data_IF_044769310936
#
_entry.id   IF_044769310936
#
_cell.length_a   1.000
_cell.length_b   1.000
_cell.length_c   1.000
_cell.angle_alpha   90.00
_cell.angle_beta   90.00
_cell.angle_gamma   90.00
#
_symmetry.space_group_name_H-M   'P 1'
#
loop_
_entity.id
_entity.type
_entity.pdbx_description
1 polymer ?
#
# COMPACT_ATOMS: atom_id res chain seq x y z
N UNK A 1 -48.76 -54.00 -17.27
CA UNK A 1 -48.62 -55.33 -16.90
C UNK A 1 -48.19 -54.66 -15.55
N UNK A 2 -49.02 -55.90 -14.45
CA UNK A 2 -49.15 -55.98 -13.35
C UNK A 2 -48.32 -57.33 -13.10
N UNK A 3 -47.79 -57.21 -11.92
CA UNK A 3 -46.78 -58.26 -11.58
C UNK A 3 -47.12 -57.86 -9.87
N UNK A 4 -47.34 -58.57 -9.23
CA UNK A 4 -48.40 -58.93 -7.72
C UNK A 4 -46.77 -59.34 -6.85
N UNK A 5 -47.40 -58.73 -5.46
CA UNK A 5 -46.96 -59.84 -4.43
C UNK A 5 -45.95 -60.58 -4.01
N UNK A 6 -45.57 -60.51 -2.92
CA UNK A 6 -44.59 -60.94 -1.73
C UNK A 6 -44.66 -60.45 -0.44
N UNK A 7 -45.32 -60.21 0.05
CA UNK A 7 -45.82 -60.46 1.63
C UNK A 7 -44.76 -61.35 2.25
N UNK A 8 -43.44 -61.24 3.11
CA UNK A 8 -43.17 -61.73 3.74
C UNK A 8 -42.96 -61.10 5.37
N UNK A 9 -43.71 -61.32 6.11
CA UNK A 9 -43.35 -60.90 7.83
C UNK A 9 -42.75 -62.01 8.45
N UNK A 10 -41.60 -61.14 8.74
CA UNK A 10 -40.48 -62.01 9.68
C UNK A 10 -40.50 -60.94 10.25
N UNK A 11 -40.95 -61.76 11.89
CA UNK A 11 -41.11 -60.82 13.27
C UNK A 11 -39.67 -61.25 14.28
N UNK A 12 -38.98 -60.46 13.86
CA UNK A 12 -37.46 -60.13 14.70
C UNK A 12 -37.78 -59.22 16.21
N UNK A 13 -37.51 -60.19 16.82
CA UNK A 13 -37.61 -59.65 18.54
C UNK A 13 -35.94 -59.04 18.59
N UNK A 14 -35.90 -57.68 18.41
CA UNK A 14 -34.68 -57.38 18.83
C UNK A 14 -34.76 -56.82 20.42
N UNK A 15 -34.18 -57.26 20.68
CA UNK A 15 -33.56 -56.89 22.39
C UNK A 15 -32.64 -55.60 22.13
N UNK A 16 -32.80 -54.46 22.15
CA UNK A 16 -32.30 -53.10 21.72
C UNK A 16 -31.33 -53.56 23.14
N UNK A 17 -30.01 -53.66 23.18
CA UNK A 17 -29.39 -53.38 23.88
C UNK A 17 -28.66 -52.70 23.66
N UNK A 18 -28.43 -51.34 24.88
CA UNK A 18 -27.79 -50.06 24.31
C UNK A 18 -26.37 -49.82 23.85
N UNK A 19 -26.05 -49.84 22.21
CA UNK A 19 -25.22 -49.49 21.78
C UNK A 19 -24.30 -48.39 22.16
N UNK A 20 -24.38 -48.02 23.44
CA UNK A 20 -23.46 -46.68 23.87
C UNK A 20 -21.93 -46.37 23.78
N UNK A 21 -21.68 -47.69 23.82
CA UNK A 21 -19.56 -47.42 23.83
C UNK A 21 -18.96 -46.65 22.83
N UNK A 22 -19.44 -47.07 21.09
CA UNK A 22 -19.08 -46.43 19.75
C UNK A 22 -18.81 -45.42 19.53
N UNK A 23 -19.89 -44.69 19.73
CA UNK A 23 -20.46 -43.29 19.91
C UNK A 23 -19.19 -42.09 20.77
N UNK A 24 -19.17 -42.44 21.49
CA UNK A 24 -18.05 -41.51 22.58
C UNK A 24 -16.42 -41.59 21.97
N UNK A 25 -16.18 -42.76 21.43
CA UNK A 25 -14.70 -42.69 21.14
C UNK A 25 -14.27 -41.77 19.63
N UNK A 26 -15.56 -42.03 18.92
CA UNK A 26 -15.31 -41.00 17.92
C UNK A 26 -15.53 -39.48 18.42
N UNK A 27 -16.17 -38.68 19.08
CA UNK A 27 -15.84 -37.23 19.02
C UNK A 27 -14.91 -36.99 19.62
N UNK A 28 -13.83 -37.53 20.69
CA UNK A 28 -13.08 -37.56 21.31
C UNK A 28 -11.82 -37.47 20.27
N UNK A 29 -11.99 -38.64 19.03
CA UNK A 29 -11.35 -38.99 18.28
C UNK A 29 -11.25 -37.25 17.21
N UNK A 30 -12.73 -36.88 16.73
CA UNK A 30 -12.75 -35.49 16.12
C UNK A 30 -12.48 -34.60 16.67
N UNK A 31 -12.47 -34.10 17.72
CA UNK A 31 -11.87 -32.88 18.54
C UNK A 31 -10.32 -33.25 18.61
N UNK A 32 -9.63 -34.56 18.86
CA UNK A 32 -8.31 -34.70 18.73
C UNK A 32 -7.72 -34.25 16.96
N UNK A 33 -8.71 -34.65 16.11
CA UNK A 33 -8.27 -34.48 14.83
C UNK A 33 -8.76 -32.85 14.42
N UNK A 34 -9.22 -32.24 14.67
CA UNK A 34 -10.16 -30.44 14.82
C UNK A 34 -8.60 -29.78 15.53
N UNK A 35 -8.36 -30.39 16.62
CA UNK A 35 -7.05 -29.44 17.72
C UNK A 35 -6.17 -29.43 16.58
N UNK A 36 -5.29 -30.84 16.04
CA UNK A 36 -4.69 -30.56 15.49
C UNK A 36 -4.53 -30.54 13.94
N UNK A 37 -5.38 -30.39 13.39
CA UNK A 37 -5.72 -29.30 12.36
C UNK A 37 -5.81 -28.02 12.25
N UNK A 38 -5.89 -27.54 13.88
CA UNK A 38 -5.64 -26.25 14.04
C UNK A 38 -4.42 -25.73 14.19
N UNK A 39 -3.84 -26.08 15.03
CA UNK A 39 -2.48 -26.22 15.23
C UNK A 39 -1.49 -26.17 14.01
N UNK A 40 -1.66 -27.16 13.05
CA UNK A 40 -1.07 -27.04 11.58
C UNK A 40 -1.66 -26.09 11.20
N UNK A 41 -2.72 -25.35 10.96
CA UNK A 41 -2.79 -24.13 10.11
C UNK A 41 -2.55 -22.94 11.00
N UNK A 42 -2.39 -22.90 12.17
CA UNK A 42 -1.39 -21.91 13.27
C UNK A 42 0.32 -21.91 12.76
N UNK A 43 0.74 -23.00 12.43
CA UNK A 43 1.81 -23.12 12.00
C UNK A 43 2.09 -22.80 10.68
N UNK A 44 1.51 -22.95 9.67
CA UNK A 44 1.49 -22.60 8.04
C UNK A 44 1.23 -21.36 8.20
N UNK A 45 0.11 -20.44 9.07
CA UNK A 45 -0.38 -19.25 9.00
C UNK A 45 1.39 -18.50 9.59
N UNK A 46 1.60 -18.94 10.74
CA UNK A 46 3.33 -18.51 11.16
C UNK A 46 4.50 -18.44 10.34
N UNK A 47 4.63 -19.20 9.59
CA UNK A 47 5.43 -19.61 8.07
C UNK A 47 4.96 -18.75 7.60
N UNK A 48 3.43 -18.24 6.63
CA UNK A 48 3.26 -17.00 5.86
C UNK A 48 3.52 -15.82 6.12
N UNK A 49 3.05 -15.66 7.93
CA UNK A 49 3.55 -14.73 8.53
C UNK A 49 4.98 -14.22 8.34
N UNK A 50 6.59 -14.90 8.09
CA UNK A 50 7.36 -14.75 8.30
C UNK A 50 7.49 -14.70 6.69
N UNK A 51 7.13 -15.17 5.60
CA UNK A 51 7.50 -14.99 4.34
C UNK A 51 6.43 -13.62 3.95
N UNK A 52 5.58 -13.14 4.38
CA UNK A 52 5.16 -11.99 4.00
C UNK A 52 5.77 -10.94 4.86
N UNK A 53 6.52 -10.69 6.22
CA UNK A 53 7.61 -9.54 6.21
C UNK A 53 8.85 -10.32 5.73
N UNK A 54 9.51 -10.84 4.79
CA UNK A 54 10.56 -10.66 4.21
C UNK A 54 10.09 -9.97 2.65
N UNK A 55 8.85 -10.47 1.95
CA UNK A 55 7.97 -10.36 1.14
C UNK A 55 7.80 -8.95 1.00
N UNK A 56 7.71 -7.87 2.38
CA UNK A 56 7.24 -6.74 2.66
C UNK A 56 8.65 -5.76 2.72
N UNK A 57 9.65 -6.52 3.29
CA UNK A 57 11.14 -5.72 2.72
C UNK A 57 12.01 -6.04 1.74
N UNK A 58 11.39 -7.10 0.78
CA UNK A 58 11.83 -6.58 -0.70
C UNK A 58 11.10 -6.26 -1.43
N UNK A 59 9.52 -5.55 -1.01
CA UNK A 59 8.86 -4.67 -2.01
C UNK A 59 9.12 -3.44 -1.62
N UNK A 60 9.96 -2.94 -0.17
CA UNK A 60 10.46 -1.49 0.44
C UNK A 60 11.46 -1.44 -0.52
N UNK A 61 12.53 -2.70 -0.54
CA UNK A 61 13.83 -2.54 -1.60
C UNK A 61 13.54 -2.12 -2.90
N UNK A 62 12.85 -2.91 -3.31
CA UNK A 62 11.89 -2.75 -4.86
C UNK A 62 11.50 -0.49 -5.47
N UNK A 63 10.94 -0.09 -4.30
CA UNK A 63 9.96 0.96 -3.74
C UNK A 63 10.89 1.79 -4.16
N UNK A 64 12.30 1.84 -3.21
CA UNK A 64 13.67 2.32 -2.96
C UNK A 64 14.30 2.35 -4.37
N UNK A 65 14.49 1.31 -4.94
CA UNK A 65 15.28 1.16 -5.93
C UNK A 65 14.06 1.94 -7.33
N UNK A 66 12.74 2.01 -7.71
CA UNK A 66 12.05 3.06 -8.44
C UNK A 66 11.98 4.26 -8.28
N UNK A 67 11.69 4.81 -6.56
CA UNK A 67 12.38 6.31 -6.78
C UNK A 67 13.83 6.78 -6.67
N UNK A 68 14.53 5.59 -7.24
CA UNK A 68 15.99 6.03 -7.63
C UNK A 68 16.03 6.50 -9.03
N UNK A 69 15.35 5.43 -9.83
CA UNK A 69 15.03 5.05 -11.34
C UNK A 69 14.47 6.36 -11.36
N UNK A 70 13.07 6.68 -10.83
CA UNK A 70 11.99 7.88 -11.61
C UNK A 70 12.94 8.96 -11.23
N UNK A 71 14.30 9.25 -10.16
CA UNK A 71 14.91 10.22 -10.61
C UNK A 71 16.12 11.10 -11.73
N UNK A 72 16.68 9.24 -11.74
CA UNK A 72 17.44 9.02 -13.43
C UNK A 72 16.52 9.55 -14.67
N UNK A 73 15.80 8.72 -15.05
CA UNK A 73 14.53 9.38 -15.80
C UNK A 73 14.24 11.49 -15.71
N UNK A 74 13.39 11.61 -14.60
CA UNK A 74 13.51 13.06 -14.70
C UNK A 74 14.86 13.91 -15.08
N UNK A 75 16.13 13.54 -14.26
CA UNK A 75 17.27 13.88 -14.63
C UNK A 75 17.86 13.61 -16.21
N UNK A 76 17.04 12.57 -16.94
CA UNK A 76 17.27 12.36 -18.48
C UNK A 76 16.41 13.14 -18.84
N UNK A 77 15.13 13.58 -18.63
CA UNK A 77 14.52 14.31 -19.34
C UNK A 77 14.76 15.93 -19.03
N UNK A 78 15.61 16.63 -18.11
CA UNK A 78 16.60 17.77 -18.44
C UNK A 78 17.26 17.80 -19.41
N UNK A 79 18.30 16.82 -19.01
CA UNK A 79 19.30 16.43 -20.44
C UNK A 79 18.63 16.78 -21.65
N UNK A 80 17.67 15.79 -21.82
CA UNK A 80 16.84 16.09 -23.40
C UNK A 80 16.21 17.36 -23.72
N UNK A 81 15.63 17.98 -22.77
CA UNK A 81 15.17 19.10 -23.03
C UNK A 81 16.29 19.99 -23.54
N UNK A 82 17.59 20.24 -22.52
CA UNK A 82 18.12 21.53 -22.69
C UNK A 82 19.06 20.79 -24.23
N UNK A 83 19.22 19.69 -24.41
CA UNK A 83 19.69 19.67 -25.92
C UNK A 83 18.75 19.61 -26.98
N UNK A 84 17.03 19.43 -26.54
CA UNK A 84 16.52 20.20 -27.58
C UNK A 84 16.33 21.57 -27.83
N UNK A 85 16.59 21.88 -26.74
CA UNK A 85 16.56 23.27 -26.56
C UNK A 85 17.65 24.23 -27.61
N UNK A 86 18.93 23.75 -27.25
CA UNK A 86 20.14 23.90 -28.00
C UNK A 86 19.82 23.79 -29.40
N UNK A 87 19.18 23.03 -30.07
CA UNK A 87 19.41 22.06 -31.58
C UNK A 87 18.02 23.22 -31.88
N UNK A 88 17.26 23.54 -31.08
CA UNK A 88 15.89 24.55 -31.52
C UNK A 88 17.18 26.40 -31.80
N UNK A 89 17.59 26.83 -30.89
CA UNK A 89 18.01 27.52 -31.17
C UNK A 89 19.42 27.97 -32.54
N UNK A 90 20.05 26.94 -32.16
CA UNK A 90 20.87 26.79 -33.73
C UNK A 90 20.62 26.81 -35.05
N UNK A 91 19.20 25.85 -35.53
CA UNK A 91 18.77 25.78 -36.04
C UNK A 91 17.23 27.32 -36.90
N UNK A 92 17.29 27.88 -35.57
CA UNK A 92 16.94 29.31 -35.68
C UNK A 92 18.34 30.36 -36.06
N UNK A 93 19.31 30.18 -35.45
CA UNK A 93 20.25 31.28 -35.87
C UNK A 93 20.91 30.72 -37.36
N UNK A 94 21.16 29.23 -37.92
CA UNK A 94 20.96 28.52 -39.49
C UNK A 94 20.48 29.73 -39.95
N UNK A 95 18.57 29.75 -39.64
CA UNK A 95 17.57 29.86 -40.47
C UNK A 95 18.18 31.45 -40.48
N UNK A 96 18.01 32.32 -39.82
CA UNK A 96 18.50 33.99 -39.35
C UNK A 96 20.07 34.35 -40.61
N UNK A 97 20.91 33.38 -40.32
CA UNK A 97 21.70 34.05 -40.93
C UNK A 97 21.84 33.63 -42.63
N UNK A 98 20.78 32.49 -42.92
CA UNK A 98 21.20 32.35 -44.10
C UNK A 98 20.27 33.17 -45.05
N UNK A 99 19.08 34.25 -44.10
CA UNK A 99 18.25 35.17 -44.88
C UNK A 99 19.18 36.40 -44.64
N UNK A 100 20.17 36.35 -44.09
CA UNK A 100 21.07 37.99 -44.20
C UNK A 100 22.29 37.92 -45.34
N UNK A 101 22.18 37.31 -46.10
CA UNK A 101 23.03 36.47 -46.82
C UNK A 101 23.05 36.99 -48.39
N UNK A 102 21.22 37.39 -48.40
CA UNK A 102 21.22 37.16 -50.32
C UNK A 102 21.06 39.20 -50.50
N UNK A 103 22.33 39.25 -50.50
CA UNK A 103 22.84 40.73 -51.03
C UNK A 103 23.82 40.41 -52.06
N UNK A 104 23.75 40.14 -53.22
CA UNK A 104 24.75 39.80 -54.15
C UNK A 104 24.92 41.22 -54.80
N UNK A 105 26.18 41.72 -54.81
CA UNK A 105 26.69 42.25 -55.71
C UNK A 105 28.88 41.45 -55.67
N UNK A 106 28.92 41.28 -56.69
CA UNK A 106 30.31 41.33 -57.24
C UNK A 106 31.67 40.44 -56.33
N UNK A 107 31.98 39.03 -56.53
CA UNK A 107 32.78 38.50 -56.82
C UNK A 107 32.79 37.23 -57.11
N UNK A 108 33.90 36.66 -57.84
CA UNK A 108 34.30 35.49 -59.38
C UNK A 108 34.87 33.78 -58.27
N UNK A 109 33.54 33.71 -57.17
CA UNK A 109 33.50 32.59 -56.10
C UNK A 109 34.26 32.61 -55.21
N UNK A 110 35.16 33.40 -54.37
CA UNK A 110 34.97 33.31 -52.77
C UNK A 110 34.08 32.84 -51.95
N UNK A 111 32.36 33.17 -52.49
CA UNK A 111 31.45 32.53 -52.31
C UNK A 111 30.95 31.18 -51.93
N UNK A 112 31.77 30.15 -52.89
CA UNK A 112 31.85 28.63 -53.01
C UNK A 112 32.96 28.02 -51.68
N UNK A 113 33.95 28.76 -51.55
CA UNK A 113 34.93 28.74 -50.62
C UNK A 113 34.43 28.91 -49.17
N UNK A 114 33.73 29.85 -49.15
CA UNK A 114 32.76 30.21 -47.76
C UNK A 114 32.27 29.52 -47.50
N UNK A 115 30.78 29.12 -48.56
CA UNK A 115 29.93 28.18 -48.18
C UNK A 115 30.50 26.79 -48.46
N UNK A 116 31.84 26.31 -48.74
CA UNK A 116 31.84 24.86 -48.35
C UNK A 116 32.72 24.50 -46.88
N UNK A 117 33.34 25.80 -46.51
CA UNK A 117 33.81 25.97 -45.20
C UNK A 117 32.65 25.61 -44.11
N UNK A 118 31.72 26.89 -44.75
CA UNK A 118 30.59 26.93 -43.50
C UNK A 118 29.80 25.81 -43.47
N UNK A 119 29.34 25.18 -44.81
CA UNK A 119 28.51 23.62 -44.65
C UNK A 119 29.62 22.46 -43.89
N UNK A 120 30.76 22.70 -44.40
CA UNK A 120 31.92 22.05 -43.69
C UNK A 120 31.81 21.59 -41.74
N UNK A 121 31.99 23.30 -41.63
CA UNK A 121 31.93 23.49 -40.20
C UNK A 121 30.19 23.45 -39.41
N UNK A 122 29.01 23.55 -40.19
CA UNK A 122 28.03 23.63 -39.89
C UNK A 122 27.70 22.23 -39.66
N UNK A 123 27.92 21.19 -41.10
CA UNK A 123 28.01 19.33 -41.03
C UNK A 123 28.38 19.06 -39.92
N UNK A 124 29.90 19.21 -39.20
CA UNK A 124 30.75 18.56 -38.17
C UNK A 124 30.15 18.94 -36.67
N UNK A 125 29.92 19.85 -36.15
CA UNK A 125 29.58 20.46 -35.66
C UNK A 125 28.56 20.15 -34.97
N UNK A 126 26.63 20.27 -36.07
CA UNK A 126 25.60 19.96 -35.94
C UNK A 126 25.57 18.43 -36.03
N UNK A 127 26.12 17.48 -36.33
CA UNK A 127 26.43 15.88 -36.36
C UNK A 127 26.65 16.01 -34.72
N UNK A 128 27.32 16.57 -34.11
CA UNK A 128 27.62 16.46 -32.73
C UNK A 128 26.81 16.63 -31.83
N UNK A 129 25.79 17.58 -32.16
CA UNK A 129 24.52 18.06 -31.64
C UNK A 129 23.24 16.88 -31.82
N UNK A 130 23.21 16.56 -33.45
CA UNK A 130 21.92 15.46 -33.38
C UNK A 130 22.33 14.48 -32.49
N UNK A 131 23.64 13.86 -33.13
CA UNK A 131 24.23 12.83 -32.17
C UNK A 131 24.21 12.89 -30.66
N UNK A 132 24.13 13.38 -30.35
CA UNK A 132 23.51 14.55 -28.38
C UNK A 132 22.54 14.04 -27.83
N UNK A 133 21.45 14.41 -28.90
CA UNK A 133 20.26 14.52 -28.76
C UNK A 133 19.64 13.23 -28.91
N UNK A 134 20.28 12.32 -30.13
CA UNK A 134 19.58 11.29 -30.59
C UNK A 134 19.89 10.47 -28.96
N UNK A 135 21.21 10.11 -28.62
CA UNK A 135 21.79 9.14 -27.79
C UNK A 135 20.61 10.05 -26.48
N UNK A 136 20.86 11.22 -25.63
CA UNK A 136 19.59 11.94 -24.87
C UNK A 136 18.23 11.70 -25.02
N UNK A 137 17.75 11.30 -26.23
CA UNK A 137 16.55 10.35 -26.53
C UNK A 137 16.03 8.93 -25.92
N UNK A 138 17.28 8.44 -26.47
CA UNK A 138 17.37 6.82 -26.20
C UNK A 138 17.36 6.59 -25.26
N UNK A 139 18.37 7.32 -23.86
CA UNK A 139 18.71 7.06 -22.55
C UNK A 139 17.38 7.68 -21.84
N UNK A 140 16.80 8.08 -22.08
CA UNK A 140 15.34 8.76 -21.49
C UNK A 140 14.36 7.65 -21.96
N UNK A 141 14.37 7.39 -22.66
CA UNK A 141 13.69 5.72 -23.39
C UNK A 141 13.87 4.74 -23.00
N UNK A 142 15.04 4.27 -23.03
CA UNK A 142 15.64 3.18 -22.21
C UNK A 142 15.29 3.19 -20.36
N UNK A 143 15.19 4.46 -20.02
CA UNK A 143 15.19 4.61 -18.33
C UNK A 143 13.55 4.81 -18.27
N UNK A 144 12.65 5.00 -19.25
CA UNK A 144 11.19 5.04 -18.53
C UNK A 144 10.84 3.59 -19.02
N UNK A 145 11.11 2.78 -20.12
CA UNK A 145 11.07 1.44 -20.17
C UNK A 145 11.33 0.43 -19.08
N UNK A 146 12.63 0.88 -18.02
CA UNK A 146 13.23 0.06 -17.34
C UNK A 146 12.36 0.76 -16.04
N UNK A 147 11.95 1.70 -15.89
CA UNK A 147 10.78 2.12 -14.74
C UNK A 147 9.77 1.20 -15.12
N UNK A 148 8.98 1.17 -15.89
CA UNK A 148 7.66 0.65 -16.49
C UNK A 148 7.88 -0.90 -16.22
N UNK A 149 9.04 -1.60 -16.43
CA UNK A 149 8.97 -2.89 -16.04
C UNK A 149 9.41 -3.32 -14.91
N UNK A 150 10.05 -2.95 -13.98
CA UNK A 150 10.24 -2.76 -12.58
C UNK A 150 9.23 -2.44 -12.01
N UNK A 151 7.85 -1.49 -12.12
CA UNK A 151 7.09 -1.16 -11.31
C UNK A 151 6.03 -2.09 -11.39
N UNK A 152 5.87 -2.85 -12.82
CA UNK A 152 5.09 -4.03 -13.16
C UNK A 152 5.66 -5.23 -12.38
N UNK A 153 7.07 -5.52 -11.80
CA UNK A 153 7.58 -6.66 -10.87
C UNK A 153 7.18 -6.16 -9.95
N UNK A 154 7.14 -4.75 -8.98
CA UNK A 154 6.82 -4.93 -8.05
C UNK A 154 5.13 -4.99 -7.54
N UNK A 155 4.13 -4.44 -8.50
CA UNK A 155 2.52 -4.60 -8.36
C UNK A 155 2.24 -5.99 -8.64
N UNK A 156 3.04 -7.05 -8.90
CA UNK A 156 3.27 -8.67 -9.65
C UNK A 156 3.69 -9.00 -7.87
N UNK A 157 4.84 -8.56 -7.07
CA UNK A 157 4.94 -9.11 -6.03
C UNK A 157 3.59 -9.01 -4.65
N UNK A 158 3.55 -7.53 -4.97
CA UNK A 158 2.34 -7.19 -4.17
C UNK A 158 1.34 -7.42 -4.44
N UNK A 159 0.56 -8.10 -5.23
CA UNK A 159 -0.54 -8.82 -5.51
C UNK A 159 -0.32 -10.61 -4.79
N UNK A 160 0.90 -11.31 -4.94
CA UNK A 160 1.47 -12.64 -4.64
C UNK A 160 1.20 -12.27 -3.10
N UNK A 161 2.06 -11.45 -2.35
CA UNK A 161 1.54 -11.29 -0.80
C UNK A 161 0.21 -11.14 -0.39
N UNK A 162 -0.67 -10.38 -1.05
CA UNK A 162 -2.13 -10.14 -0.64
C UNK A 162 -2.64 -11.47 -0.85
N UNK A 163 -2.08 -12.78 -2.17
CA UNK A 163 -2.88 -13.88 -2.35
C UNK A 163 -2.49 -14.56 -1.46
N UNK A 164 -1.42 -14.58 -0.35
CA UNK A 164 -0.18 -15.62 0.37
C UNK A 164 -1.33 -14.74 1.67
N UNK A 165 -1.41 -13.65 1.99
CA UNK A 165 -2.45 -13.46 3.32
C UNK A 165 -3.75 -13.66 3.39
N UNK A 166 -4.40 -13.69 2.36
CA UNK A 166 -5.88 -13.93 1.94
C UNK A 166 -5.72 -15.78 2.23
N UNK A 167 -4.76 -16.38 1.66
CA UNK A 167 -5.40 -18.14 1.74
C UNK A 167 -4.46 -18.39 3.45
N UNK A 168 -3.68 -18.04 3.56
CA UNK A 168 -3.45 -18.13 4.87
C UNK A 168 -4.77 -17.58 6.02
N UNK A 169 -5.46 -16.82 6.17
CA UNK A 169 -6.16 -16.29 6.63
C UNK A 169 -7.40 -17.21 6.42
N UNK A 170 -7.78 -17.25 5.02
CA UNK A 170 -8.92 -18.20 4.96
C UNK A 170 -8.97 -19.58 5.81
N UNK A 171 -7.80 -20.29 5.70
CA UNK A 171 -7.44 -21.51 5.89
C UNK A 171 -7.35 -21.53 8.07
N UNK A 172 -6.99 -20.48 8.23
CA UNK A 172 -7.33 -20.19 9.81
C UNK A 172 -8.34 -20.56 9.99
N UNK A 173 -8.93 -19.12 9.30
CA UNK A 173 -10.49 -18.97 10.03
C UNK A 173 -11.59 -20.79 9.72
N UNK A 174 -11.01 -21.33 8.51
CA UNK A 174 -11.73 -22.85 8.48
C UNK A 174 -11.57 -23.49 9.74
N UNK A 175 -10.29 -23.71 10.07
CA UNK A 175 -10.12 -24.46 10.96
C UNK A 175 -10.46 -24.07 12.72
N UNK A 176 -10.65 -22.76 12.45
CA UNK A 176 -11.17 -22.78 13.84
C UNK A 176 -12.29 -22.78 13.75
N UNK A 177 -13.13 -22.62 13.11
CA UNK A 177 -14.46 -22.91 12.62
C UNK A 177 -15.01 -24.63 12.92
N UNK A 178 -13.58 -25.31 12.15
CA UNK A 178 -14.05 -27.35 12.33
C UNK A 178 -13.80 -27.13 13.78
N UNK A 179 -12.87 -26.92 13.94
CA UNK A 179 -12.63 -26.94 16.22
C UNK A 179 -13.98 -26.81 16.84
N UNK A 180 -14.45 -25.39 16.74
CA UNK A 180 -15.53 -24.56 17.35
C UNK A 180 -15.99 -25.51 17.30
N UNK A 181 -17.27 -26.60 15.78
CA UNK A 181 -18.33 -27.48 15.56
C UNK A 181 -17.70 -28.71 16.44
N UNK A 182 -16.35 -29.58 16.45
CA UNK A 182 -16.21 -30.73 17.15
C UNK A 182 -15.99 -30.06 18.82
N UNK A 183 -15.73 -29.08 18.95
CA UNK A 183 -16.07 -28.96 20.64
C UNK A 183 -16.96 -29.26 20.89
N UNK A 184 -18.30 -28.59 20.25
CA UNK A 184 -19.05 -28.03 20.47
C UNK A 184 -20.35 -29.76 20.67
N UNK A 185 -19.92 -30.18 19.48
CA UNK A 185 -20.35 -31.71 19.67
C UNK A 185 -20.17 -33.04 20.43
N UNK A 186 -18.41 -32.80 21.13
CA UNK A 186 -17.89 -33.10 22.56
C UNK A 186 -18.74 -32.72 23.72
N UNK A 187 -18.98 -31.62 23.82
CA UNK A 187 -19.98 -31.15 24.98
C UNK A 187 -20.90 -31.56 25.07
N UNK A 188 -21.73 -31.50 24.21
CA UNK A 188 -23.28 -32.13 24.00
C UNK A 188 -23.17 -33.59 24.33
N UNK A 189 -22.14 -34.60 23.98
CA UNK A 189 -22.17 -35.37 23.85
C UNK A 189 -21.86 -35.84 25.63
N UNK A 190 -20.92 -35.28 26.26
CA UNK A 190 -20.89 -34.87 27.99
C UNK A 190 -21.65 -34.45 28.82
N UNK A 191 -22.57 -33.72 27.79
CA UNK A 191 -23.95 -33.62 28.59
C UNK A 191 -25.16 -34.52 28.64
N UNK A 192 -25.09 -35.65 27.25
CA UNK A 192 -25.91 -36.44 27.26
C UNK A 192 -25.56 -37.36 28.39
N UNK A 193 -24.42 -37.76 28.30
CA UNK A 193 -23.50 -38.67 29.19
C UNK A 193 -24.00 -38.83 31.15
N UNK A 194 -23.81 -36.97 30.74
CA UNK A 194 -24.37 -36.86 32.35
C UNK A 194 -25.59 -36.64 32.76
N UNK A 195 -26.42 -36.38 31.79
CA UNK A 195 -28.21 -36.38 31.94
C UNK A 195 -28.69 -37.88 32.27
N UNK A 196 -28.18 -38.88 31.32
CA UNK A 196 -28.20 -40.29 31.58
C UNK A 196 -27.73 -40.83 33.02
N UNK A 197 -26.63 -40.28 33.62
CA UNK A 197 -25.65 -40.92 34.99
C UNK A 197 -26.83 -40.03 35.77
N UNK A 198 -27.51 -38.85 35.59
CA UNK A 198 -28.58 -38.58 36.59
C UNK A 198 -29.61 -39.13 36.49
N UNK A 199 -29.73 -39.52 35.49
CA UNK A 199 -31.53 -40.15 35.81
C UNK A 199 -31.35 -41.61 36.22
N UNK A 200 -29.98 -42.18 36.54
CA UNK A 200 -29.85 -43.67 37.23
C UNK A 200 -29.76 -44.02 38.47
N UNK A 201 -29.08 -42.50 39.33
CA UNK A 201 -29.13 -42.02 40.54
C UNK A 201 -30.47 -41.66 41.14
N UNK A 202 -30.96 -40.91 40.40
CA UNK A 202 -32.38 -40.70 40.78
C UNK A 202 -33.24 -42.10 41.22
N UNK A 203 -33.26 -42.56 40.09
CA UNK A 203 -34.04 -44.00 39.58
C UNK A 203 -33.65 -45.14 40.93
N UNK A 204 -32.70 -45.21 41.43
CA UNK A 204 -31.96 -46.07 42.53
C UNK A 204 -31.89 -45.12 44.08
N UNK A 205 -32.08 -43.86 44.22
CA UNK A 205 -32.71 -43.58 45.16
C UNK A 205 -34.17 -43.67 45.47
N UNK A 206 -35.04 -43.43 44.86
CA UNK A 206 -36.52 -43.73 44.92
C UNK A 206 -36.45 -45.11 45.46
N UNK A 207 -35.44 -46.16 45.62
CA UNK A 207 -35.69 -47.00 46.23
C UNK A 207 -35.25 -47.77 47.87
N UNK A 208 -34.98 -46.46 48.01
CA UNK A 208 -34.50 -46.50 49.73
C UNK A 208 -35.73 -45.83 50.61
N UNK A 209 -35.89 -46.78 51.94
CA UNK A 209 -36.75 -46.41 52.59
C UNK A 209 -36.59 -44.99 53.51
N UNK A 210 -37.46 -43.92 53.76
CA UNK A 210 -37.12 -42.89 54.79
C UNK A 210 -36.99 -42.91 55.78
N UNK A 211 -35.27 -42.56 55.88
CA UNK A 211 -34.23 -41.87 57.20
C UNK A 211 -34.23 -40.54 57.30
N UNK A 212 -34.97 -40.52 58.36
CA UNK A 212 -35.05 -38.30 59.40
C UNK A 212 -33.82 -38.25 59.72
N UNK A 213 -33.31 -37.37 59.12
CA UNK A 213 -31.94 -36.64 59.38
C UNK A 213 -32.51 -34.98 59.60
N UNK A 214 -31.49 -34.73 60.73
CA UNK A 214 -31.86 -33.35 61.26
C UNK A 214 -31.21 -32.28 60.76
N UNK A 215 -31.40 -31.12 60.65
CA UNK A 215 -31.19 -29.40 60.36
C UNK A 215 -29.97 -29.13 60.76
N UNK A 216 -28.59 -28.97 60.40
CA UNK A 216 -27.85 -28.28 61.40
C UNK A 216 -27.07 -27.32 60.52
N UNK A 217 -26.83 -26.22 60.93
CA UNK A 217 -26.86 -24.67 59.51
C UNK A 217 -25.06 -24.55 60.04
N UNK A 218 -24.96 -23.53 59.87
CA UNK A 218 -23.65 -22.63 59.74
C UNK A 218 -22.33 -22.82 58.84
N UNK A 219 -21.32 -22.02 58.91
CA UNK A 219 -21.55 -20.37 58.16
C UNK A 219 -20.47 -20.01 57.05
N UNK A 220 -21.15 -19.03 56.67
CA UNK A 220 -20.67 -17.87 55.70
C UNK A 220 -19.54 -17.59 55.40
N UNK A 221 -18.56 -18.04 54.46
CA UNK A 221 -17.40 -17.48 54.36
C UNK A 221 -17.15 -16.66 53.12
N UNK A 222 -16.26 -15.33 53.09
CA UNK A 222 -16.04 -14.24 52.60
C UNK A 222 -15.10 -13.96 51.48
N UNK A 223 -15.10 -13.82 50.65
CA UNK A 223 -14.19 -13.28 49.20
C UNK A 223 -13.85 -12.04 49.11
N UNK A 224 -12.19 -12.11 49.58
CA UNK A 224 -11.25 -11.14 49.54
C UNK A 224 -10.98 -10.25 47.99
N UNK A 225 -11.12 -9.02 47.47
CA UNK A 225 -10.89 -8.56 46.49
C UNK A 225 -9.30 -8.05 45.87
N UNK A 226 -8.57 -8.48 45.00
CA UNK A 226 -7.48 -8.11 44.74
C UNK A 226 -7.54 -7.01 43.73
N UNK A 227 -6.64 -5.80 43.97
CA UNK A 227 -6.56 -4.85 43.29
C UNK A 227 -5.56 -4.42 42.12
N UNK A 228 -5.47 -4.67 41.17
CA UNK A 228 -4.39 -4.34 39.53
C UNK A 228 -3.91 -2.83 39.89
N UNK A 229 -2.59 -2.99 39.72
CA UNK A 229 -1.28 -1.69 40.04
C UNK A 229 -1.40 -1.21 38.49
N UNK A 230 -1.64 -0.07 37.76
CA UNK A 230 -1.42 0.90 36.68
C UNK A 230 0.16 1.36 36.81
N UNK A 231 1.12 0.99 36.13
CA UNK A 231 2.51 1.55 35.80
C UNK A 231 2.29 2.92 34.89
N UNK A 232 3.12 3.80 35.27
CA UNK A 232 3.29 5.20 34.74
C UNK A 232 4.57 5.07 33.75
N UNK A 233 4.43 5.17 32.75
CA UNK A 233 5.74 5.84 32.28
C UNK A 233 5.88 7.45 31.94
N UNK A 234 6.87 7.33 32.43
CA UNK A 234 7.73 8.95 32.32
C UNK A 234 8.31 9.23 30.78
N UNK A 235 8.06 10.97 30.57
CA UNK A 235 8.67 11.60 29.19
C UNK A 235 10.38 11.31 29.47
N UNK A 236 10.81 11.71 27.86
CA UNK A 236 12.25 12.35 27.84
C UNK A 236 12.01 13.29 26.84
N UNK A 237 12.81 14.19 26.97
CA UNK A 237 13.31 15.89 26.29
C UNK A 237 13.67 15.85 24.96
N UNK A 238 12.99 16.98 24.16
CA UNK A 238 13.46 17.30 22.80
C UNK A 238 14.90 17.89 23.00
N UNK A 239 15.45 17.77 21.81
CA UNK A 239 16.51 18.21 21.38
C UNK A 239 16.62 19.33 20.58
N UNK A 240 16.85 20.37 20.13
CA UNK A 240 16.79 21.44 19.84
C UNK A 240 18.06 21.29 18.62
N UNK A 241 17.28 21.66 17.11
CA UNK A 241 18.20 21.53 16.26
C UNK A 241 17.89 23.38 15.67
N UNK A 242 19.32 24.01 15.39
CA UNK A 242 19.58 25.66 14.68
C UNK A 242 19.06 24.93 13.15
N UNK A 243 18.24 26.24 12.77
CA UNK A 243 18.17 26.38 11.27
C UNK A 243 18.67 28.13 10.59
N UNK A 244 19.08 27.39 9.59
CA UNK A 244 20.02 28.90 8.65
C UNK A 244 18.63 29.37 8.42
N UNK A 245 18.37 30.47 8.50
CA UNK A 245 17.71 31.75 7.58
C UNK A 245 17.94 31.95 6.12
N UNK A 246 17.35 31.99 5.09
CA UNK A 246 17.44 32.02 3.81
C UNK A 246 15.75 32.65 3.51
N UNK A 247 15.65 33.68 2.68
CA UNK A 247 14.65 34.50 2.41
C UNK A 247 13.81 33.60 2.23
N UNK A 248 12.51 33.58 2.85
CA UNK A 248 11.01 32.67 2.40
C UNK A 248 10.00 33.67 1.23
N UNK A 249 9.94 33.88 0.32
CA UNK A 249 8.82 33.94 -0.94
C UNK A 249 7.92 33.22 0.05
N UNK A 250 7.01 34.47 0.92
CA UNK A 250 5.86 34.21 1.60
C UNK A 250 4.74 34.04 0.48
N UNK A 251 4.41 32.84 0.52
CA UNK A 251 3.35 32.21 -0.38
C UNK A 251 2.12 32.05 0.78
N UNK A 252 0.77 33.18 1.06
CA UNK A 252 0.07 33.30 1.57
C UNK A 252 -0.82 32.12 1.59
N UNK A 253 -0.73 31.21 2.78
CA UNK A 253 -2.16 29.99 2.85
C UNK A 253 -2.97 30.87 2.99
N UNK A 254 -4.12 29.93 1.82
CA UNK A 254 -5.31 30.14 2.10
C UNK A 254 -6.32 30.16 3.56
N UNK A 255 -7.19 30.57 4.05
CA UNK A 255 -8.15 30.78 4.88
C UNK A 255 -8.79 29.12 4.42
N UNK A 256 -9.49 28.47 6.37
CA UNK A 256 -9.75 27.24 5.85
C UNK A 256 -11.60 27.69 4.59
N UNK A 257 -11.64 26.78 4.41
CA UNK A 257 -13.15 26.66 3.38
C UNK A 257 -14.23 25.55 3.45
N UNK A 258 -14.76 26.31 4.24
CA UNK A 258 -16.53 24.87 4.42
C UNK A 258 -16.89 24.53 3.00
N UNK A 259 -17.85 23.74 3.69
CA UNK A 259 -18.67 23.13 2.96
C UNK A 259 -18.54 21.65 1.58
N UNK A 260 -16.97 21.72 1.66
CA UNK A 260 -16.50 20.61 1.13
C UNK A 260 -16.66 19.14 1.25
N UNK A 261 -16.26 18.38 0.59
CA UNK A 261 -16.35 16.70 0.74
C UNK A 261 -14.88 16.41 1.74
N UNK A 262 -13.81 17.30 1.90
CA UNK A 262 -13.01 17.47 3.41
C UNK A 262 -12.71 18.38 3.78
N UNK A 263 -12.47 17.65 5.15
CA UNK A 263 -12.05 19.16 6.28
C UNK A 263 -11.75 20.46 5.77
N UNK A 264 -12.18 21.58 6.51
CA UNK A 264 -11.92 22.68 6.16
C UNK A 264 -10.29 23.31 5.67
N UNK A 265 -9.19 22.74 6.12
CA UNK A 265 -7.78 22.58 6.18
C UNK A 265 -7.40 22.68 4.74
N UNK A 266 -7.92 21.15 4.52
CA UNK A 266 -7.68 20.39 3.34
C UNK A 266 -8.15 21.06 2.10
N UNK A 267 -9.52 21.40 2.04
CA UNK A 267 -10.76 21.73 1.42
C UNK A 267 -9.86 23.57 0.64
N UNK A 268 -9.56 23.76 1.43
CA UNK A 268 -8.49 25.47 0.97
C UNK A 268 -8.25 24.99 -0.13
N UNK A 269 -7.33 24.21 -0.25
CA UNK A 269 -6.30 23.82 -1.23
C UNK A 269 -7.13 23.27 -2.54
N UNK A 270 -8.44 23.26 -2.93
CA UNK A 270 -9.03 23.11 -3.91
C UNK A 270 -8.48 23.78 -4.91
N UNK A 271 -8.92 25.35 -4.98
CA UNK A 271 -8.31 26.04 -6.30
C UNK A 271 -7.05 25.93 -6.79
N UNK A 272 -5.93 25.68 -5.69
CA UNK A 272 -4.97 25.38 -6.27
C UNK A 272 -4.52 24.12 -6.60
N UNK A 273 -5.30 23.05 -6.44
CA UNK A 273 -4.64 21.45 -6.51
C UNK A 273 -6.04 21.68 -8.03
N UNK A 274 -6.69 22.31 -8.37
CA UNK A 274 -7.33 22.41 -9.66
C UNK A 274 -7.01 23.27 -10.66
N UNK A 275 -5.44 23.83 -10.24
CA UNK A 275 -5.20 24.57 -11.56
C UNK A 275 -3.98 23.59 -11.82
N UNK A 276 -3.39 22.79 -11.15
CA UNK A 276 -2.02 22.14 -11.82
C UNK A 276 -2.75 20.19 -12.27
N UNK A 277 -3.93 20.08 -11.43
CA UNK A 277 -4.56 18.53 -11.76
C UNK A 277 -5.66 18.42 -12.65
N UNK A 278 -5.75 17.55 -13.26
CA UNK A 278 -7.23 17.14 -13.95
C UNK A 278 -8.26 16.83 -13.32
N UNK A 279 -9.78 17.55 -13.89
CA UNK A 279 -10.32 17.77 -12.56
C UNK A 279 -11.08 16.31 -11.67
N UNK A 280 -10.86 15.33 -12.91
CA UNK A 280 -10.85 14.00 -12.21
C UNK A 280 -10.08 13.58 -11.33
N UNK A 281 -8.73 13.90 -11.30
CA UNK A 281 -7.67 14.17 -9.78
C UNK A 281 -7.88 14.81 -8.86
N UNK A 282 -8.31 15.84 -9.21
CA UNK A 282 -8.88 17.20 -8.01
C UNK A 282 -8.86 16.51 -6.65
N UNK A 283 -10.43 15.41 -6.54
CA UNK A 283 -10.83 14.63 -5.35
C UNK A 283 -9.95 13.90 -5.05
N UNK A 284 -9.31 12.97 -5.54
CA UNK A 284 -8.00 12.03 -5.13
C UNK A 284 -6.72 13.04 -4.75
N UNK A 285 -6.50 14.15 -5.23
CA UNK A 285 -5.24 14.97 -5.09
C UNK A 285 -5.75 15.41 -3.37
N UNK A 286 -6.96 16.03 -2.83
CA UNK A 286 -7.10 16.51 -1.63
C UNK A 286 -7.44 14.73 -0.99
N UNK A 287 -7.78 13.91 -0.97
CA UNK A 287 -7.26 12.83 -0.16
C UNK A 287 -6.18 12.26 0.05
N UNK A 288 -5.18 12.93 -0.91
CA UNK A 288 -3.80 12.62 -0.53
C UNK A 288 -3.31 13.76 0.65
N UNK A 289 -3.70 14.60 0.26
CA UNK A 289 -3.27 16.06 1.21
C UNK A 289 -3.49 15.47 2.37
N UNK A 290 -5.36 15.33 2.83
CA UNK A 290 -5.42 15.05 4.02
C UNK A 290 -4.65 13.65 4.74
N UNK A 291 -4.22 12.55 4.05
CA UNK A 291 -3.69 11.04 4.69
C UNK A 291 -2.17 12.01 4.75
N UNK A 292 -1.53 13.27 4.10
CA UNK A 292 0.13 12.98 4.27
C UNK A 292 0.42 14.28 5.21
N UNK A 293 -0.93 15.42 5.54
CA UNK A 293 -0.39 16.38 5.80
C UNK A 293 -1.53 17.15 6.57
N UNK A 294 -2.70 16.70 6.43
CA UNK A 294 -3.95 17.09 6.97
C UNK A 294 -4.37 18.45 6.06
N UNK A 295 -3.36 18.91 5.33
CA UNK A 295 -3.74 20.31 4.67
C UNK A 295 -2.99 21.58 5.38
N UNK A 296 -1.51 20.67 6.11
CA UNK A 296 -0.67 21.84 6.56
C UNK A 296 0.54 21.71 5.39
N UNK A 297 0.41 22.81 5.18
CA UNK A 297 2.09 22.95 4.36
C UNK A 297 3.66 22.84 5.05
N UNK A 298 3.57 23.13 6.05
CA UNK A 298 4.34 23.47 6.79
C UNK A 298 5.07 21.99 8.11
N UNK A 299 4.30 21.01 7.34
CA UNK A 299 4.22 19.33 8.09
C UNK A 299 5.85 18.53 7.43
N UNK A 300 6.31 18.61 8.46
CA UNK A 300 7.62 17.50 8.28
C UNK A 300 7.65 16.25 8.84
N UNK A 301 8.06 15.39 7.79
CA UNK A 301 7.63 13.94 8.44
C UNK A 301 9.17 14.03 9.55
N UNK A 302 9.52 13.50 10.93
CA UNK A 302 10.65 13.06 11.68
C UNK A 302 11.05 12.36 11.05
N UNK A 303 10.98 11.24 10.40
CA UNK A 303 11.87 9.92 10.37
C UNK A 303 12.64 9.98 8.50
N UNK A 304 11.61 10.43 8.24
CA UNK A 304 12.01 10.53 6.51
C UNK A 304 12.36 11.84 6.28
N UNK A 305 12.06 12.65 7.10
CA UNK A 305 11.83 14.44 6.06
C UNK A 305 11.26 14.96 5.35
N UNK A 306 10.31 14.10 4.79
CA UNK A 306 9.62 14.27 4.41
C UNK A 306 8.01 15.37 4.49
N UNK A 307 8.53 16.56 3.29
CA UNK A 307 7.85 17.74 3.40
C UNK A 307 6.72 18.38 2.48
N UNK A 308 5.84 19.47 3.51
CA UNK A 308 4.63 19.89 2.55
C UNK A 308 3.47 19.25 2.68
N UNK A 309 2.46 19.61 1.21
CA UNK A 309 1.30 19.22 1.14
C UNK A 309 1.18 17.87 0.53
N UNK A 310 2.01 17.43 -0.02
CA UNK A 310 1.94 16.08 -0.84
C UNK A 310 3.17 15.15 0.17
N UNK A 311 3.99 15.51 1.03
CA UNK A 311 4.91 14.46 1.62
C UNK A 311 6.34 14.35 1.15
N UNK A 312 6.67 15.60 -0.16
CA UNK A 312 7.90 15.14 -0.86
C UNK A 312 9.11 14.62 -0.04
N UNK A 313 9.63 13.85 -0.35
CA UNK A 313 11.05 13.46 0.29
C UNK A 313 12.46 14.22 -0.02
N UNK A 314 13.10 14.96 0.53
CA UNK A 314 14.18 16.05 0.46
C UNK A 314 15.17 15.69 -0.58
N UNK A 315 15.57 14.33 -0.43
CA UNK A 315 16.68 14.05 -1.27
C UNK A 315 16.17 14.17 -3.04
N UNK A 316 15.06 14.23 -2.95
CA UNK A 316 14.20 14.41 -4.49
C UNK A 316 13.72 15.77 -4.74
N UNK A 317 13.82 16.12 -3.90
CA UNK A 317 12.90 17.72 -3.94
C UNK A 317 13.56 18.56 -4.84
N UNK A 318 14.82 18.97 -5.02
CA UNK A 318 15.22 19.67 -5.97
C UNK A 318 14.85 19.38 -7.62
N UNK A 319 15.32 18.42 -8.01
CA UNK A 319 14.87 17.95 -9.21
C UNK A 319 13.33 17.96 -9.63
N UNK A 320 12.61 17.24 -8.33
CA UNK A 320 11.06 17.52 -8.76
C UNK A 320 10.54 18.98 -8.57
N UNK A 321 11.20 20.09 -8.28
CA UNK A 321 10.48 21.28 -7.99
C UNK A 321 11.27 22.37 -9.08
N UNK A 322 11.99 21.53 -9.53
CA UNK A 322 12.59 21.84 -11.22
C UNK A 322 12.04 21.63 -12.37
N UNK A 323 11.56 20.43 -12.47
CA UNK A 323 10.89 19.42 -13.26
C UNK A 323 9.69 20.23 -13.09
N UNK A 324 8.83 20.76 -12.44
CA UNK A 324 7.59 20.97 -12.22
C UNK A 324 7.45 23.09 -12.60
N UNK A 325 8.68 23.05 -12.69
CA UNK A 325 8.97 24.55 -13.15
C UNK A 325 8.92 25.50 -11.86
N UNK A 326 10.14 25.39 -10.78
CA UNK A 326 9.99 25.89 -9.54
C UNK A 326 11.47 25.83 -9.10
N UNK A 327 12.40 25.67 -9.60
CA UNK A 327 13.99 25.07 -9.66
C UNK A 327 14.53 26.56 -8.13
N UNK A 328 14.88 25.57 -6.78
CA UNK A 328 15.55 26.13 -5.97
C UNK A 328 13.78 26.82 -4.75
N UNK A 329 12.72 26.47 -5.17
CA UNK A 329 11.90 26.62 -4.37
C UNK A 329 12.00 25.34 -2.90
N UNK A 330 10.92 26.07 -1.72
CA UNK A 330 10.75 24.78 -0.45
C UNK A 330 9.91 24.00 -1.00
N UNK A 331 10.28 23.02 -0.31
CA UNK A 331 9.04 21.65 -0.11
C UNK A 331 7.82 22.44 0.60
N UNK A 332 8.03 23.07 1.42
CA UNK A 332 6.97 24.19 2.55
C UNK A 332 6.30 24.65 1.52
N UNK A 333 6.38 25.18 0.16
CA UNK A 333 5.64 26.10 -0.44
C UNK A 333 4.70 25.07 -1.07
N UNK A 334 3.86 25.57 -0.62
CA UNK A 334 2.03 25.14 -1.64
C UNK A 334 2.06 24.79 -2.62
N UNK A 335 2.30 26.27 -3.66
CA UNK A 335 2.39 25.68 -5.45
C UNK A 335 3.61 25.08 -5.91
N UNK A 336 4.68 25.26 -5.68
CA UNK A 336 5.73 23.95 -6.04
C UNK A 336 5.37 23.24 -5.54
N UNK A 337 4.84 22.50 -4.16
CA UNK A 337 4.68 21.17 -3.90
C UNK A 337 3.46 20.43 -4.34
N UNK A 338 2.21 21.34 -4.55
CA UNK A 338 1.15 20.97 -5.56
C UNK A 338 1.28 21.02 -6.86
N UNK A 339 2.18 21.62 -7.36
CA UNK A 339 2.69 21.40 -9.15
C UNK A 339 4.06 20.25 -8.82
N UNK A 340 5.07 20.04 -8.59
CA UNK A 340 5.72 18.97 -8.09
C UNK A 340 4.51 17.19 -8.01
N UNK A 341 3.65 17.02 -7.32
CA UNK A 341 2.58 16.23 -7.37
C UNK A 341 2.21 15.96 -8.26
N UNK A 342 1.90 16.99 -8.82
CA UNK A 342 0.71 16.76 -10.07
C UNK A 342 1.87 16.66 -11.70
N UNK A 343 3.22 17.19 -11.91
CA UNK A 343 4.34 16.23 -12.32
C UNK A 343 4.62 15.25 -12.14
N UNK A 344 4.43 14.53 -11.02
CA UNK A 344 5.00 13.32 -10.81
C UNK A 344 3.59 12.54 -11.22
N UNK A 345 2.67 12.31 -10.78
CA UNK A 345 1.45 11.72 -10.84
C UNK A 345 1.44 11.67 -12.50
N UNK A 346 1.59 12.89 -13.10
CA UNK A 346 1.59 13.02 -14.75
C UNK A 346 2.83 11.68 -15.03
N UNK A 347 3.62 12.03 -14.73
CA UNK A 347 5.04 11.12 -14.92
C UNK A 347 4.36 9.42 -14.70
N UNK A 348 4.23 9.12 -13.89
CA UNK A 348 3.49 7.90 -13.15
C UNK A 348 2.73 7.56 -14.43
N UNK A 349 1.36 8.32 -14.56
CA UNK A 349 0.24 7.56 -16.05
C UNK A 349 1.33 7.39 -17.40
N UNK A 350 2.02 8.80 -18.09
CA UNK A 350 2.53 8.78 -19.26
C UNK A 350 3.61 7.38 -18.96
N UNK A 351 4.32 6.46 -17.98
CA UNK A 351 4.42 5.26 -17.84
C UNK A 351 3.84 4.38 -17.50
N UNK A 352 2.69 4.56 -17.78
CA UNK A 352 1.70 3.38 -17.51
C UNK A 352 1.18 2.95 -16.29
N UNK A 353 1.70 3.47 -15.27
CA UNK A 353 1.76 3.48 -13.91
C UNK A 353 0.42 3.76 -13.20
N UNK A 354 -0.22 3.76 -12.33
CA UNK A 354 -1.12 4.25 -11.84
C UNK A 354 -1.13 5.94 -10.67
N UNK A 355 -1.53 6.94 -11.09
CA UNK A 355 -1.61 8.12 -11.04
C UNK A 355 -0.62 8.55 -9.70
N UNK A 356 -0.90 8.01 -8.72
CA UNK A 356 -0.79 7.60 -7.03
C UNK A 356 0.68 7.00 -6.86
N UNK A 357 1.09 5.78 -7.51
CA UNK A 357 2.02 5.31 -7.32
C UNK A 357 2.81 5.49 -6.41
N UNK A 358 3.58 6.33 -6.55
CA UNK A 358 4.89 7.07 -5.22
C UNK A 358 4.19 7.58 -4.15
N UNK A 359 3.08 7.99 -3.71
CA UNK A 359 2.20 7.86 -2.23
C UNK A 359 2.00 6.18 -1.73
N UNK A 360 2.39 6.26 0.00
CA UNK A 360 1.53 5.31 0.45
C UNK A 360 0.08 5.75 0.55
N UNK A 361 -0.37 6.34 1.25
CA UNK A 361 -1.55 6.80 1.17
C UNK A 361 -2.17 6.92 -0.67
N UNK A 362 -3.45 6.25 -0.31
CA UNK A 362 -4.31 6.07 -1.42
C UNK A 362 -5.71 7.00 -1.41
N UNK A 363 -6.05 7.08 -2.55
CA UNK A 363 -7.49 7.97 -3.05
C UNK A 363 -8.37 7.50 -2.42
#
# INVERSE_FOLDING_TARGET
MHVRVGLGLVLAVLLAAPTAPAAAASAADDLRRAAAALERARAEAGEAGVALASGRAEAARLRAQLERLAGEVAAAEVRYSLAAGEARMRVSALYVSAGDRVGWREAADPAGVVRRAYAAAVAERDLGFLNALEVAAAERERLRRSLRDQAAEQAGLAMRLEGLAAAAGEALVAAEAAYSRARAAWEAEEAALRAVAAAATTTTASAAPPTITTTAATPTAATTTTAATTTTTAATPATATTTTSGAATTTTVPGPVEGGAFPPAVERWRPLVSAYFPAALVGEALSIIRCESNGDPEVANPVSGAAGLFQHIPRYWPERAAAAGFPGASPFEAEPNVAAAAWLVAVSVESGLPPWYFWSCRP
#
